data_IF_776345482396
#
_entry.id   IF_776345482396
#
_cell.length_a   1.000
_cell.length_b   1.000
_cell.length_c   1.000
_cell.angle_alpha   90.00
_cell.angle_beta   90.00
_cell.angle_gamma   90.00
#
_symmetry.space_group_name_H-M   'P 1'
#
loop_
_entity.id
_entity.type
_entity.pdbx_description
1 polymer ?
#
# COMPACT_ATOMS: atom_id res chain seq x y z
N UNK A 1 13.54 -33.76 -21.55
CA UNK A 1 12.50 -33.50 -22.32
C UNK A 1 12.37 -32.31 -22.10
N UNK A 2 12.22 -31.44 -23.85
CA UNK A 2 12.43 -30.35 -23.91
C UNK A 2 10.89 -29.78 -23.49
N UNK A 3 11.08 -28.35 -22.36
CA UNK A 3 10.14 -27.31 -22.16
C UNK A 3 10.32 -26.38 -22.69
N UNK A 4 9.34 -26.63 -23.96
CA UNK A 4 8.81 -25.71 -24.51
C UNK A 4 8.40 -24.42 -23.76
N UNK A 5 9.12 -22.95 -23.97
CA UNK A 5 8.80 -22.00 -23.86
C UNK A 5 7.80 -21.64 -24.81
N UNK A 6 6.48 -21.83 -24.45
CA UNK A 6 5.45 -21.01 -24.81
C UNK A 6 5.48 -19.31 -25.27
N UNK A 7 6.04 -18.62 -25.79
CA UNK A 7 6.21 -17.36 -26.24
C UNK A 7 4.80 -16.89 -26.40
N UNK A 8 3.97 -16.94 -25.51
CA UNK A 8 2.93 -15.91 -26.03
C UNK A 8 2.86 -14.30 -26.68
N UNK A 9 2.75 -14.29 -27.92
CA UNK A 9 2.85 -13.23 -28.63
C UNK A 9 1.95 -12.27 -28.39
N UNK A 10 2.17 -11.99 -27.55
CA UNK A 10 1.10 -10.64 -27.08
C UNK A 10 1.34 -9.53 -28.41
N UNK A 11 -0.22 -9.75 -29.39
CA UNK A 11 -0.41 -8.46 -29.87
C UNK A 11 -1.06 -7.48 -29.03
N UNK A 12 0.28 -6.58 -29.57
CA UNK A 12 0.12 -5.04 -29.33
C UNK A 12 -1.03 -4.56 -30.31
N UNK A 13 -2.41 -4.67 -29.98
CA UNK A 13 -2.86 -3.81 -30.28
C UNK A 13 -2.78 -2.41 -29.21
N UNK A 14 -2.49 -1.16 -30.26
CA UNK A 14 -2.34 0.13 -29.88
C UNK A 14 -3.41 0.66 -29.59
N UNK A 15 -3.85 0.22 -28.23
CA UNK A 15 -5.02 0.81 -27.44
C UNK A 15 -4.62 2.25 -26.87
N UNK A 16 -5.63 3.13 -27.90
CA UNK A 16 -5.59 4.55 -28.08
C UNK A 16 -6.16 5.20 -26.74
N UNK A 17 -5.54 4.57 -25.57
CA UNK A 17 -6.55 5.11 -24.30
C UNK A 17 -5.46 5.81 -23.66
N UNK A 18 -6.15 6.95 -23.22
CA UNK A 18 -5.46 8.22 -21.97
C UNK A 18 -6.35 8.01 -20.85
N UNK A 19 -5.04 7.74 -19.82
CA UNK A 19 -5.28 7.15 -18.70
C UNK A 19 -5.30 8.56 -17.53
N UNK A 20 -5.71 9.14 -16.60
CA UNK A 20 -5.27 10.47 -15.60
C UNK A 20 -5.42 9.88 -14.68
N UNK A 21 -3.98 9.16 -13.82
CA UNK A 21 -4.05 8.96 -12.82
C UNK A 21 -4.07 10.14 -11.79
N UNK A 22 -4.87 10.23 -10.39
CA UNK A 22 -4.97 11.66 -9.12
C UNK A 22 -4.51 10.92 -8.53
N UNK A 23 -3.03 11.53 -7.27
CA UNK A 23 -2.68 11.17 -6.82
C UNK A 23 -1.76 11.98 -5.43
N UNK A 24 -2.34 12.57 -3.99
CA UNK A 24 -1.93 13.47 -3.62
C UNK A 24 -0.85 13.68 -3.76
N UNK A 25 0.46 12.63 -3.45
CA UNK A 25 1.58 12.69 -3.79
C UNK A 25 2.30 11.80 -4.71
N UNK A 26 3.65 12.11 -5.40
CA UNK A 26 4.22 11.18 -6.33
C UNK A 26 5.01 9.87 -5.28
N UNK A 27 5.57 10.33 -4.63
CA UNK A 27 6.27 9.22 -3.87
C UNK A 27 6.33 8.94 -2.43
N UNK A 28 5.39 9.70 -2.12
CA UNK A 28 5.21 9.99 -0.33
C UNK A 28 4.11 8.91 0.09
N UNK A 29 5.06 7.89 0.50
CA UNK A 29 3.94 6.89 1.20
C UNK A 29 3.40 5.45 -0.03
N UNK A 30 2.64 4.55 0.70
CA UNK A 30 2.36 3.24 0.31
C UNK A 30 1.88 3.62 -1.05
N UNK A 31 0.44 4.01 -0.81
CA UNK A 31 -0.34 4.90 -2.13
C UNK A 31 0.46 5.27 -3.37
N UNK A 32 1.12 6.38 -2.74
CA UNK A 32 1.97 7.21 -4.00
C UNK A 32 3.04 6.16 -4.85
N UNK A 33 3.48 5.42 -4.16
CA UNK A 33 4.32 4.65 -4.84
C UNK A 33 3.63 3.11 -5.92
N UNK A 34 2.58 3.18 -5.33
CA UNK A 34 1.72 1.87 -5.90
C UNK A 34 1.32 2.83 -6.73
N UNK A 35 0.70 3.74 -7.20
CA UNK A 35 0.17 4.97 -8.33
C UNK A 35 1.18 5.13 -9.53
N UNK A 36 2.49 5.49 -8.70
CA UNK A 36 4.14 5.85 -9.52
C UNK A 36 4.15 4.35 -10.32
N UNK A 37 3.95 3.37 -9.59
CA UNK A 37 4.79 2.10 -10.14
C UNK A 37 3.68 2.01 -11.65
N UNK A 38 2.47 1.49 -11.06
CA UNK A 38 1.54 1.44 -12.10
C UNK A 38 1.30 2.88 -13.30
N UNK A 39 1.56 3.95 -12.81
CA UNK A 39 1.63 5.23 -14.10
C UNK A 39 2.93 4.22 -15.27
N UNK A 40 3.72 3.77 -14.68
CA UNK A 40 4.96 3.34 -15.60
C UNK A 40 4.79 2.07 -16.40
N UNK A 41 3.95 1.06 -15.73
CA UNK A 41 3.50 -0.12 -16.32
C UNK A 41 2.64 0.16 -16.81
N UNK A 42 1.58 0.93 -16.91
CA UNK A 42 0.32 1.50 -18.23
C UNK A 42 1.50 1.77 -18.96
N UNK A 43 2.25 2.44 -18.87
CA UNK A 43 3.11 3.58 -20.17
C UNK A 43 3.85 2.44 -20.79
N UNK A 44 4.42 1.46 -20.06
CA UNK A 44 5.53 0.30 -21.23
C UNK A 44 4.50 -0.93 -21.91
N UNK A 45 2.88 -0.78 -21.39
CA UNK A 45 2.15 -1.60 -22.14
C UNK A 45 0.99 -1.23 -23.03
N UNK A 46 1.46 0.06 -23.58
CA UNK A 46 0.97 0.96 -24.67
C UNK A 46 -0.29 1.76 -23.86
N UNK A 47 -0.51 2.23 -23.30
CA UNK A 47 -1.48 2.68 -22.62
C UNK A 47 -0.89 4.39 -22.16
N UNK A 48 -1.06 5.41 -23.26
CA UNK A 48 -1.10 6.94 -22.61
C UNK A 48 -1.14 7.57 -21.23
N UNK A 49 -0.36 6.84 -19.82
CA UNK A 49 -0.89 6.74 -18.72
C UNK A 49 -0.23 8.88 -18.42
N UNK A 50 -0.96 9.54 -17.46
CA UNK A 50 -0.20 10.98 -16.80
C UNK A 50 -0.81 10.60 -15.39
N UNK A 51 0.16 11.52 -14.91
CA UNK A 51 0.13 11.39 -12.99
C UNK A 51 -0.17 12.77 -12.66
N UNK A 52 -1.15 13.33 -12.17
CA UNK A 52 -1.40 14.88 -11.65
C UNK A 52 -1.35 14.36 -9.99
N UNK A 53 -0.69 15.13 -9.68
CA UNK A 53 -0.33 15.09 -8.25
C UNK A 53 -0.11 16.46 -7.46
N UNK A 54 -0.76 16.59 -6.12
CA UNK A 54 -0.53 18.09 -5.67
C UNK A 54 1.02 18.38 -4.94
N UNK A 55 2.07 17.04 -4.30
CA UNK A 55 3.54 16.53 -4.28
C UNK A 55 3.79 16.56 -5.14
N UNK A 56 4.76 17.16 -6.34
CA UNK A 56 5.66 16.50 -6.96
C UNK A 56 7.28 16.37 -6.74
N UNK A 57 7.96 15.86 -7.20
CA UNK A 57 9.09 15.26 -6.27
C UNK A 57 10.17 14.86 -7.46
N UNK A 58 10.12 15.02 -8.77
CA UNK A 58 10.64 14.40 -9.53
C UNK A 58 10.00 15.17 -11.06
N UNK A 59 11.24 15.57 -11.99
CA UNK A 59 10.65 15.98 -13.14
C UNK A 59 10.54 15.27 -14.44
N UNK A 60 9.86 14.45 -14.27
CA UNK A 60 9.79 13.00 -15.02
C UNK A 60 8.22 13.76 -15.67
N UNK A 61 8.40 13.57 -16.74
CA UNK A 61 7.24 14.22 -17.83
C UNK A 61 6.00 13.53 -17.99
N UNK A 62 5.78 12.52 -17.28
CA UNK A 62 4.74 12.08 -17.24
C UNK A 62 3.94 12.43 -16.06
N UNK A 63 4.38 13.17 -15.04
CA UNK A 63 3.78 13.58 -13.77
C UNK A 63 3.76 15.10 -13.66
N UNK A 64 2.97 15.11 -13.95
CA UNK A 64 1.93 16.53 -13.31
C UNK A 64 1.58 17.17 -12.26
N UNK A 65 2.09 18.57 -11.92
CA UNK A 65 1.50 19.12 -10.41
C UNK A 65 0.37 20.11 -10.86
N UNK A 66 -0.50 20.12 -9.65
CA UNK A 66 -1.43 21.42 -9.91
C UNK A 66 -0.61 22.64 -9.37
N UNK A 67 -1.01 23.67 -9.96
CA UNK A 67 -0.87 25.07 -10.18
C UNK A 67 -0.46 25.20 -8.27
N UNK A 68 1.00 25.57 -7.90
CA UNK A 68 1.15 25.52 -5.99
C UNK A 68 0.66 26.61 -6.11
N UNK A 69 -0.09 26.80 -4.85
CA UNK A 69 -0.86 28.23 -3.85
C UNK A 69 -0.63 28.33 -2.82
N UNK A 70 -0.68 29.22 -2.06
CA UNK A 70 -1.22 29.15 -0.53
C UNK A 70 -2.37 28.38 0.09
N UNK A 71 -3.52 28.32 -1.59
CA UNK A 71 -4.61 27.77 -1.07
C UNK A 71 -4.58 26.11 -0.50
N UNK A 72 -3.15 25.64 -1.02
CA UNK A 72 -3.09 24.22 -0.91
C UNK A 72 -2.98 24.01 0.54
N UNK A 73 -1.79 25.01 1.39
CA UNK A 73 -1.78 25.05 2.80
C UNK A 73 -3.08 25.15 3.61
N UNK A 74 -3.92 26.24 3.47
CA UNK A 74 -4.45 26.48 3.69
C UNK A 74 -5.89 25.77 3.83
N UNK A 75 -6.11 24.78 2.10
CA UNK A 75 -7.46 23.61 2.26
C UNK A 75 -6.76 22.65 3.41
N UNK A 76 -5.75 22.14 3.46
CA UNK A 76 -5.14 21.36 4.54
C UNK A 76 -5.34 21.88 6.22
N UNK A 77 -5.02 22.67 6.25
CA UNK A 77 -5.12 23.19 7.65
C UNK A 77 -6.55 23.58 7.96
N UNK A 78 -6.97 23.96 7.20
CA UNK A 78 -9.21 24.27 7.34
C UNK A 78 -9.42 22.73 7.73
N UNK A 79 -9.22 21.82 6.76
CA UNK A 79 -9.54 20.57 7.41
C UNK A 79 -9.69 20.05 8.10
N UNK A 80 -8.25 20.06 8.61
CA UNK A 80 -7.53 19.44 10.08
C UNK A 80 -8.34 20.73 11.10
N UNK A 81 -8.48 21.53 10.95
CA UNK A 81 -9.01 22.81 11.98
C UNK A 81 -10.54 22.18 12.30
N UNK A 82 -11.70 22.08 11.15
CA UNK A 82 -12.48 21.17 11.18
C UNK A 82 -12.49 20.28 11.64
N UNK A 83 -11.95 19.00 11.68
CA UNK A 83 -12.09 17.53 12.36
C UNK A 83 -12.04 17.90 13.62
N UNK A 84 -10.49 19.25 13.96
CA UNK A 84 -10.02 19.23 15.10
C UNK A 84 -11.19 20.01 16.51
N UNK A 85 -12.02 20.75 15.76
CA UNK A 85 -13.34 21.42 16.69
C UNK A 85 -13.73 21.10 16.70
N UNK A 86 -14.48 19.58 15.95
CA UNK A 86 -15.85 18.56 16.25
C UNK A 86 -14.74 17.20 16.98
N UNK A 87 -13.84 17.30 17.01
CA UNK A 87 -12.89 16.42 17.81
C UNK A 87 -12.81 16.73 19.24
N UNK A 88 -13.59 18.07 19.43
CA UNK A 88 -13.46 18.33 21.23
C UNK A 88 -12.13 18.92 21.57
N UNK A 89 -11.39 19.30 20.54
CA UNK A 89 -10.05 19.91 20.45
C UNK A 89 -9.17 19.13 20.83
N UNK A 90 -9.31 18.00 20.76
CA UNK A 90 -8.70 17.00 20.43
C UNK A 90 -7.38 16.28 19.26
N UNK A 91 -6.49 16.02 19.48
CA UNK A 91 -5.36 15.53 18.44
C UNK A 91 -5.71 14.36 17.93
N UNK A 92 -6.66 13.86 19.15
CA UNK A 92 -6.34 12.03 18.68
C UNK A 92 -6.86 11.84 17.67
N UNK A 93 -6.52 10.71 16.96
CA UNK A 93 -7.06 10.44 15.27
C UNK A 93 -6.91 11.15 14.55
N UNK A 94 -6.42 12.84 14.29
CA UNK A 94 -6.61 13.90 13.73
C UNK A 94 -5.80 13.67 12.07
N UNK A 95 -5.61 12.61 12.37
CA UNK A 95 -5.02 12.08 11.14
C UNK A 95 -5.54 10.67 10.18
N UNK A 96 -6.17 10.11 11.11
CA UNK A 96 -6.95 9.21 11.10
C UNK A 96 -7.96 8.83 10.24
N UNK A 97 -8.73 10.05 10.27
CA UNK A 97 -9.73 10.51 9.31
C UNK A 97 -9.89 11.49 8.18
N UNK A 98 -10.49 11.75 7.23
CA UNK A 98 -10.55 12.75 6.47
C UNK A 98 -11.78 13.38 5.81
N UNK A 99 -12.22 14.37 5.81
CA UNK A 99 -13.89 14.86 5.68
C UNK A 99 -13.84 15.61 3.97
N UNK A 100 -12.83 15.63 3.28
CA UNK A 100 -12.83 16.52 2.22
C UNK A 100 -13.57 17.41 1.70
N UNK A 101 -13.24 18.66 2.81
CA UNK A 101 -14.34 19.52 2.71
C UNK A 101 -13.46 21.09 1.78
N UNK A 102 -12.38 20.45 1.34
CA UNK A 102 -11.69 21.38 1.02
C UNK A 102 -10.57 21.10 -0.10
N UNK A 103 -10.09 21.43 -1.33
CA UNK A 103 -9.43 21.06 -2.26
C UNK A 103 -9.52 21.86 -3.70
N UNK A 104 -8.65 21.64 -4.51
CA UNK A 104 -8.52 21.95 -5.95
C UNK A 104 -9.62 20.98 -7.23
N UNK A 105 -10.25 22.43 -7.61
CA UNK A 105 -10.72 21.62 -9.15
C UNK A 105 -9.92 21.50 -10.04
N UNK A 106 -9.76 20.08 -10.59
CA UNK A 106 -9.02 19.79 -11.59
C UNK A 106 -9.69 19.66 -12.61
N UNK A 107 -10.95 19.43 -12.48
CA UNK A 107 -11.74 19.35 -13.97
C UNK A 107 -11.81 20.49 -15.09
N UNK A 108 -11.15 21.55 -14.75
CA UNK A 108 -10.81 22.49 -15.89
C UNK A 108 -9.28 22.65 -16.21
N UNK A 109 -8.69 21.57 -16.03
CA UNK A 109 -7.39 21.40 -16.02
C UNK A 109 -7.22 20.52 -17.85
N UNK A 110 -6.43 20.80 -18.59
CA UNK A 110 -6.10 20.18 -19.84
C UNK A 110 -5.91 18.94 -20.16
N UNK A 111 -5.12 18.13 -19.05
CA UNK A 111 -4.81 17.13 -18.47
C UNK A 111 -6.08 16.20 -18.33
N UNK A 112 -6.90 16.92 -17.44
CA UNK A 112 -8.21 15.79 -17.05
C UNK A 112 -9.19 15.92 -18.79
N UNK A 113 -9.33 17.13 -19.33
CA UNK A 113 -10.12 17.24 -20.18
C UNK A 113 -9.48 15.78 -21.44
N UNK A 114 -8.38 15.89 -21.51
CA UNK A 114 -7.64 15.22 -22.61
C UNK A 114 -7.56 13.51 -22.00
N UNK A 115 -7.91 12.92 -20.51
CA UNK A 115 -8.00 11.64 -20.20
C UNK A 115 -9.35 11.23 -20.85
N UNK A 116 -9.45 9.88 -21.33
CA UNK A 116 -10.48 9.30 -21.55
C UNK A 116 -11.01 8.66 -20.34
N UNK A 117 -10.13 8.32 -19.22
CA UNK A 117 -10.23 6.90 -18.12
C UNK A 117 -10.02 8.54 -16.60
N UNK A 118 -10.46 8.56 -15.95
CA UNK A 118 -9.94 8.73 -14.13
C UNK A 118 -9.61 8.11 -13.94
N UNK A 119 -8.81 8.17 -13.13
CA UNK A 119 -8.45 6.59 -12.35
C UNK A 119 -7.60 7.75 -10.93
N UNK A 120 -8.53 7.24 -9.53
CA UNK A 120 -8.53 7.89 -8.55
C UNK A 120 -7.46 7.27 -7.78
N UNK A 121 -6.78 7.53 -7.41
CA UNK A 121 -5.85 6.85 -6.02
C UNK A 121 -5.92 7.91 -4.40
N UNK A 122 -5.14 7.92 -3.71
CA UNK A 122 -5.21 8.52 -2.55
C UNK A 122 -5.22 10.14 -2.75
N UNK A 123 -6.66 10.80 -2.71
CA UNK A 123 -6.67 12.25 -3.03
C UNK A 123 -6.98 13.18 -1.94
N UNK A 124 -6.78 12.91 -0.59
CA UNK A 124 -7.43 13.41 0.85
C UNK A 124 -5.76 14.04 1.04
N UNK A 125 -6.15 14.97 2.49
CA UNK A 125 -5.60 16.09 2.90
C UNK A 125 -5.35 17.56 1.93
N UNK A 126 -6.50 17.72 1.88
CA UNK A 126 -6.74 19.21 1.01
C UNK A 126 -6.65 18.75 -0.31
N UNK A 127 -6.52 17.81 -1.21
CA UNK A 127 -6.52 18.10 -2.07
C UNK A 127 -7.37 17.55 -3.26
N UNK A 128 -8.03 16.73 -2.90
CA UNK A 128 -9.50 17.30 -3.50
C UNK A 128 -10.40 16.74 -2.19
N UNK A 129 -11.89 18.04 -2.39
CA UNK A 129 -13.25 17.98 -1.57
C UNK A 129 -14.02 17.18 -2.63
N UNK A 130 -14.99 16.74 -1.56
CA UNK A 130 -16.21 16.08 -2.02
C UNK A 130 -16.97 17.24 -3.53
N UNK A 131 -16.97 18.05 -3.17
CA UNK A 131 -17.45 18.70 -3.86
C UNK A 131 -16.84 18.48 -6.20
N UNK A 132 -15.29 18.91 -5.28
CA UNK A 132 -14.34 18.26 -6.81
C UNK A 132 -14.53 16.93 -6.90
N UNK A 133 -14.42 15.84 -6.36
CA UNK A 133 -15.14 14.40 -6.56
C UNK A 133 -16.84 14.43 -6.88
N UNK A 134 -17.26 15.16 -6.28
CA UNK A 134 -18.68 15.08 -7.28
C UNK A 134 -18.65 15.80 -8.98
N UNK A 135 -18.12 16.74 -9.30
CA UNK A 135 -17.54 17.40 -10.14
C UNK A 135 -17.00 16.33 -11.02
N UNK A 136 -15.82 15.75 -10.43
CA UNK A 136 -15.37 14.08 -11.92
C UNK A 136 -15.82 13.91 -12.12
N UNK A 137 -16.69 12.90 -11.01
CA UNK A 137 -18.10 12.12 -11.54
C UNK A 137 -19.25 12.33 -11.87
N UNK A 138 -19.58 13.93 -12.51
CA UNK A 138 -20.88 14.42 -13.03
C UNK A 138 -20.50 14.87 -14.64
N UNK A 139 -18.94 14.46 -14.81
CA UNK A 139 -18.20 15.15 -15.78
C UNK A 139 -18.65 13.72 -16.79
N UNK A 140 -18.90 13.08 -16.70
CA UNK A 140 -19.48 11.97 -18.16
C UNK A 140 -18.74 10.65 -18.25
N UNK A 141 -17.03 11.03 -17.54
CA UNK A 141 -15.74 10.63 -17.65
C UNK A 141 -16.22 9.31 -16.57
N UNK A 142 -15.45 7.75 -17.17
CA UNK A 142 -15.22 6.62 -16.24
C UNK A 142 -14.27 6.76 -15.57
N UNK A 143 -15.01 6.49 -14.31
CA UNK A 143 -14.02 7.02 -13.11
C UNK A 143 -13.59 5.27 -12.40
N UNK A 144 -12.19 5.10 -12.10
CA UNK A 144 -11.82 3.99 -11.01
C UNK A 144 -11.02 4.29 -10.08
N UNK A 145 -11.00 4.04 -8.87
CA UNK A 145 -10.98 4.33 -8.05
C UNK A 145 -10.14 3.19 -7.26
N UNK A 146 -8.68 3.15 -6.87
CA UNK A 146 -7.84 2.24 -6.41
C UNK A 146 -8.11 2.09 -4.62
N UNK A 147 -8.51 1.30 -4.35
CA UNK A 147 -8.44 1.74 -2.19
C UNK A 147 -7.58 1.16 -1.84
N UNK A 148 -6.71 1.93 -1.73
CA UNK A 148 -5.32 1.78 -0.54
C UNK A 148 -5.78 1.53 0.83
N UNK A 149 -6.66 2.61 1.43
CA UNK A 149 -7.34 2.67 2.82
C UNK A 149 -8.91 2.29 2.29
N UNK A 150 -9.25 2.37 3.34
CA UNK A 150 -11.24 2.43 3.64
C UNK A 150 -12.03 3.70 3.11
N UNK A 151 -11.32 4.66 2.88
CA UNK A 151 -12.16 5.89 3.26
C UNK A 151 -13.17 6.01 2.12
N UNK A 152 -13.01 5.97 0.58
CA UNK A 152 -13.88 5.93 -0.50
C UNK A 152 -15.33 5.23 0.06
N UNK A 153 -15.08 3.97 0.94
CA UNK A 153 -16.40 3.03 1.02
C UNK A 153 -16.56 3.28 2.60
N UNK A 154 -15.79 4.39 3.36
CA UNK A 154 -16.43 5.07 4.99
C UNK A 154 -16.68 5.98 5.01
N UNK A 155 -17.35 6.47 5.81
CA UNK A 155 -17.68 8.03 6.40
C UNK A 155 -16.28 8.98 6.24
N UNK A 156 -15.46 8.58 7.08
CA UNK A 156 -14.39 9.75 7.09
C UNK A 156 -13.40 8.72 7.72
N UNK A 157 -13.25 8.03 7.57
CA UNK A 157 -12.18 6.93 8.69
C UNK A 157 -11.51 6.03 7.48
N UNK A 158 -10.03 6.20 7.26
CA UNK A 158 -8.82 5.48 6.49
C UNK A 158 -9.04 4.07 6.84
N UNK A 159 -9.30 3.56 8.17
CA UNK A 159 -9.37 2.15 8.66
C UNK A 159 -10.43 2.16 9.36
N UNK A 160 -11.39 1.48 9.46
CA UNK A 160 -12.40 1.46 10.42
C UNK A 160 -12.29 0.19 11.72
N UNK A 161 -11.52 -0.50 11.86
CA UNK A 161 -10.89 -1.39 12.72
C UNK A 161 -12.08 -2.38 13.02
N UNK A 162 -13.02 -2.36 14.15
CA UNK A 162 -14.12 -3.45 14.41
C UNK A 162 -15.02 -2.74 14.10
N UNK A 163 -15.02 -1.31 13.62
CA UNK A 163 -16.64 -0.83 12.98
C UNK A 163 -16.96 -0.87 12.04
N UNK A 164 -18.15 -1.15 11.89
CA UNK A 164 -19.11 -1.90 10.66
C UNK A 164 -20.22 -0.93 10.17
N UNK A 165 -20.02 0.19 10.70
CA UNK A 165 -20.88 0.78 10.86
C UNK A 165 -21.26 1.62 9.16
N UNK A 166 -20.63 1.32 8.21
CA UNK A 166 -20.32 1.69 7.09
C UNK A 166 -20.97 0.81 6.16
N UNK A 167 -21.87 -0.63 6.57
CA UNK A 167 -22.17 -1.60 6.26
C UNK A 167 -23.71 -0.71 5.81
N UNK A 168 -23.82 0.16 6.63
CA UNK A 168 -25.50 0.93 6.53
C UNK A 168 -25.12 1.94 6.63
N UNK A 169 -24.78 2.45 7.32
CA UNK A 169 -24.76 4.36 7.76
C UNK A 169 -23.39 4.74 8.52
N UNK A 170 -22.92 5.46 8.67
CA UNK A 170 -21.60 5.80 9.45
C UNK A 170 -22.25 7.20 9.87
N UNK A 171 -22.70 6.67 11.32
CA UNK A 171 -22.83 7.98 12.17
C UNK A 171 -22.35 7.55 13.59
N UNK A 172 -22.32 8.86 14.63
CA UNK A 172 -21.42 8.67 15.66
C UNK A 172 -20.13 7.90 15.98
N UNK A 173 -19.12 7.88 14.82
CA UNK A 173 -18.12 8.16 14.54
C UNK A 173 -17.10 7.66 15.86
N UNK A 174 -16.93 6.45 16.26
CA UNK A 174 -15.84 6.38 17.50
C UNK A 174 -14.53 6.84 17.41
N UNK A 175 -14.49 6.92 16.01
CA UNK A 175 -12.84 7.99 16.00
C UNK A 175 -13.07 9.69 16.33
N UNK A 176 -14.12 10.10 16.45
CA UNK A 176 -14.30 11.16 17.10
C UNK A 176 -15.04 11.32 18.50
N UNK A 177 -14.04 12.60 19.04
CA UNK A 177 -14.81 12.62 20.32
C UNK A 177 -15.88 13.70 20.63
N UNK A 178 -16.49 14.49 19.84
CA UNK A 178 -17.61 15.60 19.78
C UNK A 178 -18.69 14.95 19.46
N UNK A 179 -19.36 15.59 20.54
CA UNK A 179 -20.81 15.90 20.87
C UNK A 179 -21.85 16.68 19.81
N UNK A 180 -21.15 17.16 18.42
CA UNK A 180 -21.76 18.46 17.81
C UNK A 180 -22.24 17.37 16.32
N UNK A 181 -22.17 18.27 15.62
CA UNK A 181 -22.65 17.91 14.18
C UNK A 181 -22.31 16.18 13.80
N UNK A 182 -22.67 15.66 13.15
CA UNK A 182 -22.00 14.38 13.06
C UNK A 182 -21.31 14.08 11.42
N UNK A 183 -20.01 14.45 11.45
CA UNK A 183 -19.26 15.27 10.72
C UNK A 183 -19.50 13.33 9.65
N UNK A 184 -19.19 12.19 10.72
CA UNK A 184 -19.13 11.14 9.55
C UNK A 184 -20.44 10.97 8.99
N UNK A 185 -21.48 11.21 9.83
CA UNK A 185 -22.78 10.85 8.82
C UNK A 185 -22.89 11.65 7.66
N UNK A 186 -22.50 12.84 7.76
CA UNK A 186 -23.00 13.82 6.61
C UNK A 186 -22.09 13.45 5.12
N UNK A 187 -20.69 13.22 5.69
CA UNK A 187 -19.43 13.20 4.34
C UNK A 187 -20.44 11.72 4.11
N UNK A 188 -20.62 10.78 4.61
CA UNK A 188 -21.18 9.60 4.11
C UNK A 188 -22.33 9.50 3.41
N UNK A 189 -23.46 10.49 3.79
CA UNK A 189 -24.37 10.91 3.17
C UNK A 189 -24.24 11.42 1.42
N UNK A 190 -23.01 12.28 1.56
CA UNK A 190 -22.92 13.14 0.66
C UNK A 190 -22.13 12.13 -0.22
N UNK A 191 -21.42 11.16 0.16
CA UNK A 191 -20.79 10.17 -0.89
C UNK A 191 -21.66 9.34 -1.36
N UNK A 192 -22.67 9.17 -0.89
CA UNK A 192 -23.98 8.24 -1.15
C UNK A 192 -24.99 8.65 -2.45
N UNK A 193 -25.47 9.97 -2.08
CA UNK A 193 -25.58 10.93 -3.05
C UNK A 193 -24.88 11.54 -4.38
N UNK A 194 -23.38 11.19 -4.12
CA UNK A 194 -22.47 11.76 -4.84
C UNK A 194 -22.09 10.40 -6.42
N UNK A 195 -22.24 9.28 -5.76
CA UNK A 195 -21.76 8.06 -6.49
C UNK A 195 -23.36 7.28 -6.89
N UNK A 196 -24.25 7.83 -6.71
CA UNK A 196 -25.45 7.61 -7.29
C UNK A 196 -25.79 7.65 -8.84
N UNK A 197 -25.61 6.51 -9.72
CA UNK A 197 -26.30 6.69 -11.41
C UNK A 197 -24.55 7.20 -11.86
N UNK A 198 -23.79 6.94 -10.87
CA UNK A 198 -22.34 7.34 -11.98
C UNK A 198 -21.30 5.66 -12.43
N UNK A 199 -20.46 6.53 -12.94
CA UNK A 199 -19.86 5.17 -13.97
C UNK A 199 -18.77 5.26 -12.77
N UNK A 200 -18.49 3.83 -12.01
CA UNK A 200 -17.35 4.43 -11.41
C UNK A 200 -17.28 3.05 -10.95
N UNK A 201 -16.11 2.35 -10.90
CA UNK A 201 -15.24 1.62 -10.45
C UNK A 201 -14.52 1.13 -9.22
N UNK A 202 -14.91 0.52 -7.86
CA UNK A 202 -13.91 -0.17 -7.13
C UNK A 202 -12.76 -1.03 -7.27
N UNK A 203 -11.36 -0.87 -7.04
CA UNK A 203 -10.53 -1.55 -7.28
C UNK A 203 -9.91 -1.86 -5.92
N UNK A 204 -9.74 -2.73 -5.34
CA UNK A 204 -9.03 -3.26 -3.73
C UNK A 204 -7.60 -3.54 -4.34
N UNK A 205 -6.94 -2.87 -3.45
CA UNK A 205 -5.16 -3.67 -3.68
C UNK A 205 -5.23 -5.06 -3.01
N UNK A 206 -6.07 -5.42 -2.53
CA UNK A 206 -6.07 -6.98 -1.61
C UNK A 206 -8.08 -7.52 -2.54
N UNK A 207 -7.90 -8.93 -2.15
CA UNK A 207 -9.20 -9.43 -1.73
C UNK A 207 -9.72 -8.57 -0.72
N UNK A 208 -9.20 -8.87 0.45
CA UNK A 208 -9.71 -8.45 1.79
C UNK A 208 -10.33 -7.16 1.69
N UNK A 209 -9.61 -6.03 1.44
CA UNK A 209 -9.98 -4.58 0.33
C UNK A 209 -11.14 -4.43 -0.18
N UNK A 210 -11.15 -5.22 -1.12
CA UNK A 210 -12.13 -5.55 -1.94
C UNK A 210 -13.46 -6.03 -1.66
N UNK A 211 -13.62 -7.04 -0.49
CA UNK A 211 -15.05 -7.48 0.46
C UNK A 211 -15.06 -6.80 1.31
N UNK A 212 -14.31 -6.00 1.88
CA UNK A 212 -14.42 -4.86 3.00
C UNK A 212 -15.65 -4.31 2.02
N UNK A 213 -15.13 -3.49 1.15
CA UNK A 213 -15.44 -2.47 0.10
C UNK A 213 -17.16 -3.07 -0.26
N UNK A 214 -17.20 -4.21 -1.13
CA UNK A 214 -18.85 -5.05 -1.54
C UNK A 214 -20.12 -4.92 -0.11
N UNK A 215 -19.33 -4.85 1.10
CA UNK A 215 -20.04 -4.93 2.13
C UNK A 215 -20.38 -3.51 2.47
N UNK A 216 -20.03 -2.26 1.96
CA UNK A 216 -20.32 -1.23 2.24
C UNK A 216 -21.71 -0.72 1.26
N UNK A 217 -22.53 0.10 1.96
CA UNK A 217 -23.34 0.45 1.07
C UNK A 217 -23.38 1.33 0.46
N UNK A 218 -22.00 2.29 0.38
CA UNK A 218 -21.53 3.55 -0.54
C UNK A 218 -21.02 2.68 -2.02
N UNK A 219 -20.92 1.51 -1.98
CA UNK A 219 -20.08 0.93 -3.01
C UNK A 219 -21.48 -0.30 -4.06
N UNK A 220 -22.87 -0.69 -2.82
CA UNK A 220 -24.08 -0.91 -3.53
C UNK A 220 -24.40 -0.60 -5.25
N UNK A 221 -24.46 -1.48 -6.03
CA UNK A 221 -25.05 -0.97 -7.39
C UNK A 221 -23.73 -0.85 -8.11
N UNK A 222 -22.13 -0.48 -8.32
CA UNK A 222 -21.17 -0.70 -8.51
C UNK A 222 -20.07 -1.51 -8.88
N UNK A 223 -19.32 -1.68 -9.66
CA UNK A 223 -18.22 -2.57 -10.25
C UNK A 223 -17.37 -2.46 -8.77
N UNK A 224 -17.05 -3.53 -8.23
CA UNK A 224 -16.41 -4.22 -7.29
C UNK A 224 -14.89 -5.14 -7.47
N UNK A 225 -13.60 -4.90 -7.97
CA UNK A 225 -12.85 -5.99 -8.34
C UNK A 225 -11.74 -5.51 -7.55
N UNK A 226 -10.88 -6.72 -7.53
CA UNK A 226 -9.18 -6.70 -6.39
C UNK A 226 -8.59 -6.77 -7.64
N UNK A 227 -7.20 -5.64 -7.63
CA UNK A 227 -5.91 -5.55 -8.65
C UNK A 227 -4.97 -5.26 -7.95
N UNK A 228 -3.68 -6.32 -7.58
CA UNK A 228 -2.49 -6.27 -6.31
C UNK A 228 -2.05 -4.56 -6.94
N UNK A 229 -1.19 -4.30 -6.55
CA UNK A 229 -0.21 -3.05 -6.58
C UNK A 229 1.35 -3.87 -7.70
N UNK A 230 1.42 -2.99 -8.28
CA UNK A 230 2.56 -3.26 -9.48
C UNK A 230 4.04 -3.15 -8.66
N UNK A 231 5.01 -4.12 -9.13
CA UNK A 231 6.04 -3.92 -8.56
C UNK A 231 6.98 -4.00 -9.61
N UNK A 232 8.26 -3.30 -9.47
CA UNK A 232 9.58 -3.02 -10.61
C UNK A 232 9.89 -4.62 -10.47
N UNK A 233 10.33 -5.52 -11.19
CA UNK A 233 10.73 -6.34 -11.38
C UNK A 233 11.88 -6.68 -11.69
N UNK A 234 12.55 -5.60 -12.60
CA UNK A 234 13.94 -5.34 -13.03
C UNK A 234 14.72 -4.48 -11.70
N UNK A 235 13.92 -3.89 -10.83
CA UNK A 235 14.71 -3.12 -9.66
C UNK A 235 14.72 -4.10 -9.14
N UNK A 236 13.50 -4.76 -8.54
CA UNK A 236 13.49 -5.66 -7.53
C UNK A 236 13.24 -7.18 -7.87
N UNK A 237 14.91 -7.47 -7.92
CA UNK A 237 15.55 -9.06 -7.94
C UNK A 237 16.59 -9.89 -7.43
N UNK A 238 16.65 -10.86 -7.33
CA UNK A 238 17.69 -11.43 -6.74
C UNK A 238 18.79 -10.95 -7.02
N UNK A 239 19.67 -10.70 -5.78
CA UNK A 239 21.97 -9.98 -6.33
C UNK A 239 22.21 -10.77 -5.47
N UNK A 240 23.86 -10.75 -5.77
CA UNK A 240 24.95 -11.38 -4.54
C UNK A 240 24.34 -10.84 -2.91
N UNK A 241 24.22 -12.09 -2.21
CA UNK A 241 23.91 -11.56 -0.78
C UNK A 241 25.33 -10.65 -0.17
N UNK A 242 26.22 -11.53 -0.46
CA UNK A 242 27.42 -10.96 0.30
C UNK A 242 28.11 -9.40 -0.12
N UNK A 243 27.64 -9.24 -1.34
CA UNK A 243 27.99 -7.83 -1.99
C UNK A 243 26.72 -6.52 -1.57
N UNK A 244 25.48 -7.44 -1.55
CA UNK A 244 24.24 -6.27 -0.85
C UNK A 244 25.18 -6.83 1.32
N UNK A 245 25.47 -7.21 1.54
CA UNK A 245 25.66 -7.39 2.53
C UNK A 245 26.96 -6.18 2.99
N UNK A 246 28.15 -6.00 2.03
CA UNK A 246 29.14 -5.18 2.37
C UNK A 246 28.82 -3.60 1.58
N UNK A 247 27.98 -3.87 0.84
CA UNK A 247 27.64 -2.26 1.00
C UNK A 247 26.85 -1.81 2.00
N UNK A 248 25.93 -2.52 2.50
CA UNK A 248 25.32 -1.82 3.86
C UNK A 248 25.86 -1.98 4.82
N UNK A 249 27.32 -2.96 5.31
CA UNK A 249 28.17 -2.70 6.30
C UNK A 249 27.64 -4.22 7.50
N UNK A 250 26.63 -4.78 6.93
CA UNK A 250 26.42 -5.85 7.32
C UNK A 250 27.06 -7.12 7.72
N UNK A 251 26.89 -7.96 8.77
CA UNK A 251 27.98 -9.15 8.95
C UNK A 251 27.41 -10.16 8.15
N UNK A 252 28.67 -10.77 7.48
CA UNK A 252 28.69 -11.70 6.45
C UNK A 252 28.26 -13.57 7.08
N UNK A 253 28.59 -13.42 8.23
CA UNK A 253 28.29 -15.08 8.94
C UNK A 253 27.24 -15.02 10.02
N UNK A 254 26.34 -14.02 9.65
CA UNK A 254 25.09 -13.94 10.70
C UNK A 254 23.73 -14.27 9.84
N UNK A 255 22.79 -15.14 10.10
CA UNK A 255 21.20 -15.22 9.95
C UNK A 255 20.73 -13.70 10.28
N UNK A 256 19.78 -12.60 8.89
CA UNK A 256 19.32 -11.96 8.90
C UNK A 256 18.05 -11.45 9.09
N UNK A 257 17.21 -10.88 9.82
CA UNK A 257 16.02 -10.67 9.74
C UNK A 257 15.65 -9.47 8.84
N UNK A 258 15.31 -8.93 8.73
CA UNK A 258 14.73 -7.25 8.59
C UNK A 258 13.33 -6.88 8.87
N UNK A 259 13.11 -6.12 9.67
CA UNK A 259 12.20 -5.09 10.32
C UNK A 259 12.02 -4.08 9.11
N UNK A 260 10.66 -3.28 8.46
CA UNK A 260 11.53 -1.97 8.46
C UNK A 260 9.55 -1.32 8.12
N UNK A 261 10.11 -0.34 8.62
CA UNK A 261 8.67 1.34 8.53
C UNK A 261 9.02 2.42 8.38
N UNK A 262 8.41 2.90 8.05
CA UNK A 262 8.71 4.12 8.02
C UNK A 262 8.86 5.34 8.97
N UNK A 263 8.19 4.66 9.94
CA UNK A 263 8.29 5.11 11.41
C UNK A 263 8.11 3.64 12.51
N UNK A 264 8.94 3.32 13.31
CA UNK A 264 9.16 2.00 13.94
C UNK A 264 8.46 1.87 14.80
N UNK A 265 8.00 2.99 15.34
CA UNK A 265 7.33 3.35 16.57
C UNK A 265 5.83 3.40 16.29
N UNK A 266 4.92 3.43 15.03
CA UNK A 266 3.83 3.36 14.41
C UNK A 266 3.35 1.78 15.00
N UNK A 267 2.39 1.66 16.34
CA UNK A 267 2.13 0.51 17.03
C UNK A 267 1.36 0.03 15.74
N UNK A 268 0.99 0.23 14.77
CA UNK A 268 0.39 -0.91 13.98
C UNK A 268 1.05 -1.69 12.82
N UNK A 269 2.38 -1.17 13.04
CA UNK A 269 3.46 -2.08 12.73
C UNK A 269 4.04 -3.28 13.57
N UNK A 270 3.83 -3.16 14.36
CA UNK A 270 3.96 -4.08 15.68
C UNK A 270 5.16 -4.50 16.10
N UNK A 271 6.17 -3.59 16.32
CA UNK A 271 7.19 -3.60 16.72
C UNK A 271 7.44 -4.68 18.16
N UNK A 272 6.37 -4.26 19.00
CA UNK A 272 6.52 -4.70 20.46
C UNK A 272 6.24 -6.43 20.25
N UNK A 273 5.94 -6.70 18.90
CA UNK A 273 5.28 -8.35 18.78
C UNK A 273 7.12 -9.17 18.28
N UNK A 274 7.65 -8.29 18.05
CA UNK A 274 8.79 -8.52 17.14
C UNK A 274 9.68 -8.50 18.36
N UNK A 275 9.60 -7.88 19.56
CA UNK A 275 10.82 -7.85 20.22
C UNK A 275 10.01 -9.29 21.35
N UNK A 276 9.07 -9.50 21.35
CA UNK A 276 8.77 -10.60 22.25
C UNK A 276 8.79 -12.02 21.25
N UNK A 277 8.71 -12.16 20.21
CA UNK A 277 9.84 -13.23 19.24
C UNK A 277 10.62 -13.32 19.40
N UNK A 278 11.63 -12.15 19.29
CA UNK A 278 13.14 -12.44 19.64
C UNK A 278 13.39 -12.53 20.87
N UNK A 279 12.71 -12.26 22.37
CA UNK A 279 12.92 -13.03 23.65
C UNK A 279 12.78 -14.35 23.58
N UNK A 280 11.18 -14.70 23.03
CA UNK A 280 10.99 -16.24 22.88
C UNK A 280 12.22 -17.13 22.11
N UNK A 281 12.65 -16.50 21.14
CA UNK A 281 13.52 -17.10 20.81
C UNK A 281 14.86 -17.36 21.20
N UNK A 282 15.44 -15.96 22.24
CA UNK A 282 16.29 -16.62 22.55
C UNK A 282 16.68 -17.56 24.06
N UNK A 283 14.95 -17.50 24.41
CA UNK A 283 14.63 -18.24 25.51
C UNK A 283 14.96 -19.54 25.52
N UNK A 284 14.71 -20.32 23.98
CA UNK A 284 13.81 -21.69 23.73
C UNK A 284 14.85 -22.14 22.28
N UNK A 285 16.03 -21.69 21.53
CA UNK A 285 16.48 -21.96 20.63
C UNK A 285 17.94 -21.30 20.97
N UNK A 286 18.82 -21.34 22.03
CA UNK A 286 19.82 -20.78 22.60
C UNK A 286 21.10 -21.07 21.74
N UNK A 287 21.22 -21.89 20.67
CA UNK A 287 22.26 -21.42 19.25
C UNK A 287 22.07 -20.55 18.37
N UNK A 288 20.34 -19.72 18.34
CA UNK A 288 20.09 -18.92 17.25
C UNK A 288 20.28 -17.70 17.70
N UNK A 289 20.51 -17.20 19.00
CA UNK A 289 21.06 -15.58 19.14
C UNK A 289 22.57 -15.51 18.74
N UNK A 290 23.31 -16.72 18.67
CA UNK A 290 24.76 -16.18 18.42
C UNK A 290 24.84 -15.95 16.62
N UNK A 291 24.02 -16.57 15.69
CA UNK A 291 23.81 -16.66 14.32
C UNK A 291 23.51 -15.36 14.00
N UNK A 292 21.86 -14.87 14.73
CA UNK A 292 20.73 -14.03 14.28
C UNK A 292 20.96 -12.43 14.40
N UNK A 293 20.79 -11.87 14.05
CA UNK A 293 20.68 -10.51 14.35
C UNK A 293 19.39 -9.79 13.33
N UNK A 294 19.56 -8.80 13.61
CA UNK A 294 17.79 -7.92 13.11
C UNK A 294 17.98 -6.61 12.36
N UNK A 295 18.35 -6.25 11.45
CA UNK A 295 18.23 -5.69 10.52
C UNK A 295 16.90 -4.38 10.71
N UNK A 296 17.07 -3.30 11.19
CA UNK A 296 15.94 -2.20 11.39
C UNK A 296 16.06 -0.99 10.22
N UNK A 297 14.89 -0.88 9.26
CA UNK A 297 15.24 0.07 8.52
C UNK A 297 13.97 1.26 8.74
N UNK A 298 14.15 2.38 9.06
CA UNK A 298 13.51 3.18 8.87
C UNK A 298 14.58 4.10 9.69
N UNK A 299 13.00 6.14 9.78
CA UNK A 299 13.93 6.84 10.32
C UNK A 299 14.28 7.06 12.15
N UNK A 300 13.74 6.33 12.87
CA UNK A 300 13.68 6.20 14.31
C UNK A 300 14.11 4.88 14.24
N UNK A 301 14.89 4.11 13.59
CA UNK A 301 15.50 2.94 13.97
C UNK A 301 16.45 2.71 14.95
N UNK A 302 17.19 3.75 15.31
CA UNK A 302 18.19 4.03 16.44
C UNK A 302 17.40 3.92 18.16
N UNK A 303 16.56 4.49 17.86
CA UNK A 303 16.09 4.82 19.18
C UNK A 303 14.73 3.65 19.64
N UNK A 304 14.79 1.89 19.21
CA UNK A 304 14.54 1.13 19.33
C UNK A 304 15.54 0.13 19.58
N UNK A 305 16.68 0.42 19.25
CA UNK A 305 17.82 -0.68 19.17
C UNK A 305 17.94 -1.32 20.61
N UNK A 306 17.95 -0.60 21.36
CA UNK A 306 18.09 -1.32 23.08
C UNK A 306 17.08 -2.42 23.49
N UNK A 307 15.72 -2.17 22.80
CA UNK A 307 14.81 -3.09 23.06
C UNK A 307 14.65 -4.40 22.63
N UNK A 308 15.42 -5.00 21.46
CA UNK A 308 15.77 -5.79 21.22
C UNK A 308 16.80 -7.06 21.86
N UNK A 309 16.61 -7.91 22.13
CA UNK A 309 17.49 -8.60 22.90
C UNK A 309 18.40 -9.71 21.97
N UNK A 310 18.77 -9.12 20.24
CA UNK A 310 19.65 -9.51 19.64
C UNK A 310 20.28 -8.48 19.26
N UNK A 311 21.33 -8.41 18.35
CA UNK A 311 22.33 -7.63 17.91
C UNK A 311 21.36 -7.33 16.86
N UNK A 312 20.94 -5.76 16.55
CA UNK A 312 20.44 -4.94 15.76
C UNK A 312 21.41 -4.05 15.00
N UNK A 313 21.05 -4.09 13.75
CA UNK A 313 21.85 -3.53 12.89
C UNK A 313 20.66 -2.19 12.13
N UNK A 314 20.88 -0.68 12.54
CA UNK A 314 20.01 0.02 11.88
C UNK A 314 20.32 0.54 10.53
N UNK A 315 19.30 0.87 9.78
CA UNK A 315 19.50 1.27 8.57
C UNK A 315 18.44 2.59 8.11
N UNK A 316 19.00 3.79 8.12
CA UNK A 316 18.48 5.31 7.76
C UNK A 316 17.19 4.87 6.91
N UNK A 317 16.36 6.02 6.95
CA UNK A 317 15.17 5.84 5.64
C UNK A 317 15.76 5.76 4.48
N UNK A 318 15.72 5.18 3.48
CA UNK A 318 16.16 5.02 2.08
C UNK A 318 14.61 5.39 1.26
N UNK A 319 14.98 5.95 0.23
CA UNK A 319 14.02 6.27 -0.88
C UNK A 319 14.28 5.98 -2.04
N UNK A 320 15.60 5.27 -2.27
CA UNK A 320 16.01 4.63 -3.82
C UNK A 320 15.68 3.40 -3.62
N UNK A 321 15.06 2.73 -4.52
CA UNK A 321 14.43 1.87 -4.74
C UNK A 321 15.27 0.43 -4.91
N UNK A 322 16.52 1.10 -5.88
CA UNK A 322 17.50 0.09 -5.88
C UNK A 322 18.55 -0.33 -4.67
N UNK A 323 18.67 1.05 -3.74
CA UNK A 323 19.39 0.19 -2.48
C UNK A 323 18.24 -0.53 -1.09
N UNK A 324 17.26 -0.15 -1.60
CA UNK A 324 15.99 -1.06 -0.85
C UNK A 324 16.19 -2.24 -1.39
N UNK A 325 15.99 -2.52 -2.57
CA UNK A 325 16.24 -3.88 -3.17
C UNK A 325 17.64 -4.53 -3.17
N UNK A 326 18.86 -3.53 -2.70
CA UNK A 326 19.74 -4.48 -2.67
C UNK A 326 19.50 -4.74 -0.53
N UNK A 327 19.04 -3.98 0.16
CA UNK A 327 18.87 -4.36 1.37
C UNK A 327 17.72 -5.86 1.99
N UNK A 328 16.53 -5.75 0.80
CA UNK A 328 16.53 -7.11 0.91
C UNK A 328 17.15 -8.18 0.25
N UNK A 329 18.30 -8.23 -0.41
CA UNK A 329 18.92 -9.53 -0.84
C UNK A 329 20.16 -9.57 0.28
N UNK A 330 20.66 -8.48 1.08
CA UNK A 330 21.41 -8.94 1.99
C UNK A 330 20.62 -9.79 3.48
N UNK A 331 19.60 -9.76 3.46
CA UNK A 331 18.75 -10.62 4.56
C UNK A 331 18.79 -11.47 4.28
N UNK A 332 18.38 -12.21 5.31
CA UNK A 332 17.78 -13.88 4.81
C UNK A 332 16.11 -14.19 5.09
N UNK A 333 15.42 -13.10 6.06
CA UNK A 333 13.94 -13.14 6.15
C UNK A 333 13.32 -11.62 5.91
N UNK A 334 12.25 -11.39 6.00
CA UNK A 334 11.61 -10.28 6.25
C UNK A 334 10.40 -10.26 7.31
N UNK A 335 10.13 -9.69 8.15
CA UNK A 335 9.36 -9.60 9.46
C UNK A 335 8.08 -9.00 9.64
N UNK A 336 7.16 -8.75 9.42
CA UNK A 336 5.97 -7.55 9.32
C UNK A 336 5.15 -7.84 10.56
N UNK A 337 5.41 -8.15 11.86
CA UNK A 337 4.34 -7.96 12.76
C UNK A 337 3.24 -7.04 12.94
N UNK A 338 2.52 -7.05 11.45
CA UNK A 338 1.37 -5.66 11.10
C UNK A 338 0.21 -5.85 12.00
N UNK A 339 -0.12 -5.03 12.90
CA UNK A 339 -1.49 -5.13 13.13
C UNK A 339 -2.42 -4.94 12.45
N UNK A 340 -2.82 -3.91 11.11
CA UNK A 340 -3.40 -3.71 10.19
C UNK A 340 -2.43 -2.81 8.95
N UNK A 341 -2.94 -3.86 7.74
CA UNK A 341 -2.27 -3.20 6.68
C UNK A 341 -3.34 -4.09 5.86
N UNK A 342 -3.09 -3.64 4.35
CA UNK A 342 -4.02 -3.51 3.30
C UNK A 342 -3.09 -4.92 2.56
N UNK A 343 -2.40 -4.21 1.25
CA UNK A 343 -1.33 -4.87 1.00
C UNK A 343 0.31 -4.26 0.78
N UNK A 344 1.17 -4.46 2.41
CA UNK A 344 2.09 -3.93 1.97
C UNK A 344 3.19 -4.37 0.84
N UNK A 345 3.51 -2.95 0.29
CA UNK A 345 4.56 -3.29 -0.68
C UNK A 345 5.99 -3.63 -0.33
N UNK A 346 6.08 -3.85 0.97
CA UNK A 346 7.58 -4.41 1.19
C UNK A 346 7.54 -5.73 1.68
N UNK A 347 6.66 -6.48 1.71
CA UNK A 347 6.45 -7.85 1.43
C UNK A 347 6.59 -8.37 -0.22
N UNK A 348 6.08 -7.66 -1.18
CA UNK A 348 6.33 -8.01 -2.69
C UNK A 348 7.50 -7.45 -2.93
N UNK A 349 8.31 -6.21 -2.40
CA UNK A 349 9.53 -6.05 -2.62
C UNK A 349 10.66 -6.97 -2.08
N UNK A 350 10.72 -7.54 -0.81
CA UNK A 350 11.40 -9.02 -0.14
C UNK A 350 11.23 -9.93 -1.31
N UNK A 351 9.68 -10.41 -1.52
CA UNK A 351 9.62 -11.75 -2.53
C UNK A 351 9.70 -11.71 -3.79
N UNK A 352 10.10 -10.46 -4.78
CA UNK A 352 10.45 -9.74 -5.32
C UNK A 352 11.91 -10.32 -5.27
N UNK A 353 12.67 -10.44 -4.66
CA UNK A 353 14.61 -10.37 -4.42
C UNK A 353 14.45 -11.64 -4.05
N UNK A 354 13.48 -12.34 -3.87
CA UNK A 354 13.64 -13.89 -3.37
C UNK A 354 13.67 -14.11 -1.88
N UNK A 355 13.50 -13.22 -0.92
CA UNK A 355 13.79 -12.93 0.61
C UNK A 355 12.12 -13.36 0.66
N UNK A 356 12.17 -14.36 1.51
CA UNK A 356 11.13 -14.83 1.87
C UNK A 356 10.15 -14.02 3.31
N UNK A 357 9.28 -14.25 3.55
CA UNK A 357 8.46 -13.03 4.53
C UNK A 357 7.69 -13.97 5.75
N UNK A 358 7.76 -13.47 7.06
CA UNK A 358 6.91 -13.96 7.91
C UNK A 358 6.09 -12.49 8.68
N UNK A 359 4.67 -12.67 7.95
CA UNK A 359 3.71 -12.20 8.79
C UNK A 359 2.40 -11.92 9.20
N UNK A 360 1.67 -11.32 10.24
CA UNK A 360 0.41 -11.93 10.52
C UNK A 360 -0.67 -12.13 10.02
N UNK A 361 -1.74 -12.72 10.17
CA UNK A 361 -2.65 -13.28 9.61
C UNK A 361 -3.81 -11.84 9.91
N UNK A 362 -3.70 -11.28 9.51
CA UNK A 362 -4.61 -9.76 8.71
C UNK A 362 -4.28 -9.13 7.83
N UNK A 363 -5.41 -8.36 7.45
CA UNK A 363 -5.85 -7.67 6.00
C UNK A 363 -4.97 -8.50 4.92
N UNK A 364 -4.83 -7.76 4.22
CA UNK A 364 -4.32 -8.63 2.82
C UNK A 364 -2.82 -9.55 2.61
N UNK A 365 -2.25 -9.74 4.30
CA UNK A 365 -0.85 -10.06 4.20
C UNK A 365 -1.20 -11.82 4.15
N UNK A 366 -2.13 -12.59 4.24
CA UNK A 366 -2.56 -13.41 4.39
C UNK A 366 -2.88 -14.30 2.71
N UNK A 367 -2.87 -13.09 1.92
CA UNK A 367 -3.33 -12.72 0.29
C UNK A 367 -1.49 -13.67 -0.71
N UNK A 368 -1.19 -12.93 0.54
CA UNK A 368 0.85 -12.23 -0.32
C UNK A 368 1.46 -13.09 -0.05
N UNK A 369 1.41 -13.62 1.13
CA UNK A 369 2.23 -14.81 1.65
C UNK A 369 1.70 -16.46 1.06
N UNK A 370 1.95 -17.39 0.73
CA UNK A 370 1.55 -18.86 1.15
C UNK A 370 1.88 -19.65 2.18
N UNK A 371 1.32 -19.83 3.29
CA UNK A 371 1.78 -20.56 4.12
C UNK A 371 2.91 -21.28 4.31
N UNK A 372 3.57 -21.31 4.56
CA UNK A 372 4.68 -23.10 4.30
C UNK A 372 5.57 -23.23 3.02
N UNK A 373 5.09 -22.23 1.92
CA UNK A 373 5.00 -22.50 0.53
C UNK A 373 6.08 -21.57 0.27
N UNK A 374 5.75 -20.47 0.85
CA UNK A 374 7.33 -19.10 0.41
C UNK A 374 7.46 -18.00 0.95
N UNK A 375 6.88 -18.44 2.34
CA UNK A 375 6.93 -17.69 3.67
C UNK A 375 5.75 -18.22 4.86
N UNK A 376 5.71 -17.44 5.89
CA UNK A 376 4.87 -17.96 6.91
C UNK A 376 3.78 -16.92 7.55
N UNK A 377 2.62 -17.01 7.58
CA UNK A 377 1.80 -16.72 7.89
C UNK A 377 1.19 -16.91 9.54
N UNK A 378 1.85 -16.26 10.58
CA UNK A 378 1.80 -16.33 11.89
C UNK A 378 0.04 -16.12 12.27
N UNK A 379 -0.23 -16.46 13.39
CA UNK A 379 -1.82 -16.35 14.23
C UNK A 379 -1.50 -14.88 14.51
N UNK A 380 -2.76 -14.27 14.34
CA UNK A 380 -2.70 -12.73 14.90
C UNK A 380 -2.75 -12.43 16.16
N UNK A 381 -1.13 -11.04 16.34
CA UNK A 381 -1.20 -11.40 17.51
C UNK A 381 -0.64 -12.34 18.31
N UNK A 382 0.00 -13.29 18.07
CA UNK A 382 1.01 -14.34 18.45
C UNK A 382 2.27 -14.01 18.32
N UNK A 383 3.02 -13.39 19.40
CA UNK A 383 4.47 -13.57 19.11
C UNK A 383 5.29 -14.56 19.05
N UNK A 384 4.48 -15.79 19.89
CA UNK A 384 5.03 -17.11 20.07
C UNK A 384 5.32 -17.96 18.89
N UNK A 385 4.14 -17.98 17.83
CA UNK A 385 3.69 -18.20 16.72
C UNK A 385 4.44 -17.73 15.28
N UNK A 386 4.66 -16.16 15.94
CA UNK A 386 5.68 -15.51 14.99
C UNK A 386 7.04 -15.74 15.14
N UNK A 387 7.66 -16.32 16.33
CA UNK A 387 8.50 -16.60 16.47
C UNK A 387 8.94 -18.10 16.40
N UNK A 388 8.01 -19.11 16.59
CA UNK A 388 8.14 -20.55 15.85
C UNK A 388 8.27 -20.10 13.58
N UNK A 389 7.32 -18.85 13.38
CA UNK A 389 7.34 -18.79 11.96
C UNK A 389 8.65 -18.41 11.38
N UNK A 390 9.48 -17.63 12.51
CA UNK A 390 10.85 -17.07 11.96
C UNK A 390 11.57 -18.55 12.32
N UNK A 391 11.57 -18.70 13.01
CA UNK A 391 12.79 -20.67 13.04
C UNK A 391 12.23 -21.10 12.25
N UNK A 392 11.41 -21.35 11.64
CA UNK A 392 11.00 -22.57 10.71
C UNK A 392 11.48 -22.23 9.76
N UNK A 393 11.44 -20.39 9.02
CA UNK A 393 12.03 -19.98 7.52
C UNK A 393 13.68 -20.24 7.57
N UNK A 394 14.09 -20.02 8.53
CA UNK A 394 15.70 -19.83 8.62
C UNK A 394 16.33 -21.26 8.10
N UNK A 395 15.89 -22.31 8.45
CA UNK A 395 16.32 -23.37 8.80
C UNK A 395 17.13 -23.78 7.23
N UNK A 396 18.07 -24.15 7.23
CA UNK A 396 19.02 -24.44 5.69
C UNK A 396 18.26 -24.96 5.01
N UNK A 397 17.68 -26.12 5.26
CA UNK A 397 17.71 -26.74 4.37
C UNK A 397 15.81 -26.40 3.55
N UNK A 398 15.33 -25.55 3.48
CA UNK A 398 14.24 -24.67 3.14
C UNK A 398 14.21 -23.51 2.21
N UNK A 399 15.75 -22.39 2.82
CA UNK A 399 15.38 -21.56 2.39
C UNK A 399 15.81 -20.73 1.07
N UNK A 400 16.28 -22.13 0.06
CA UNK A 400 16.42 -21.69 -0.90
C UNK A 400 15.27 -22.00 -2.11
N UNK A 401 14.35 -23.02 -1.30
CA UNK A 401 12.80 -23.39 -1.77
C UNK A 401 12.07 -22.40 -1.82
N UNK A 402 12.18 -21.82 -0.76
CA UNK A 402 11.26 -20.68 0.04
C UNK A 402 11.58 -19.11 -0.84
N UNK A 403 12.80 -18.99 -0.94
CA UNK A 403 13.42 -17.90 -1.75
C UNK A 403 12.54 -18.15 -3.49
N UNK A 404 13.10 -18.97 -4.09
CA UNK A 404 12.35 -19.45 -5.38
C UNK A 404 10.93 -19.31 -5.14
N UNK A 405 10.52 -19.90 -4.51
CA UNK A 405 9.11 -19.72 -4.53
C UNK A 405 8.19 -18.72 -4.42
N UNK A 406 8.57 -17.54 -3.35
CA UNK A 406 8.68 -16.35 -3.08
C UNK A 406 8.78 -15.47 -4.64
N UNK A 407 10.11 -15.43 -4.92
CA UNK A 407 10.21 -14.93 -6.12
C UNK A 407 9.42 -15.02 -7.78
N UNK A 408 9.02 -16.13 -7.71
CA UNK A 408 8.02 -17.07 -8.58
C UNK A 408 6.22 -16.23 -8.66
N UNK A 409 6.11 -16.11 -7.13
CA UNK A 409 4.92 -16.26 -7.21
C UNK A 409 4.81 -14.08 -6.92
N UNK A 410 5.56 -13.62 -6.72
CA UNK A 410 6.31 -11.74 -6.59
C UNK A 410 5.45 -11.87 -8.68
N UNK A 411 6.64 -12.57 -9.21
CA UNK A 411 6.12 -12.40 -10.75
C UNK A 411 5.03 -13.12 -11.61
N UNK A 412 4.31 -13.57 -10.73
CA UNK A 412 3.08 -14.25 -11.26
C UNK A 412 2.12 -13.08 -11.09
N UNK A 413 1.53 -12.43 -9.55
CA UNK A 413 1.28 -11.78 -9.76
C UNK A 413 1.15 -10.36 -9.86
N UNK A 414 2.35 -9.60 -9.15
CA UNK A 414 2.75 -8.99 -8.84
C UNK A 414 3.57 -7.57 -9.80
N UNK A 415 4.31 -8.52 -10.83
CA UNK A 415 4.80 -7.60 -12.02
C UNK A 415 3.96 -7.06 -13.00
N UNK A 416 4.83 -6.08 -13.31
CA UNK A 416 3.86 -4.56 -13.65
C UNK A 416 3.46 -5.05 -14.76
N UNK A 417 4.09 -5.89 -16.16
CA UNK A 417 2.59 -6.16 -17.36
C UNK A 417 1.55 -7.27 -16.79
N UNK A 418 1.44 -7.84 -15.93
CA UNK A 418 0.58 -8.57 -15.09
C UNK A 418 -0.61 -7.73 -14.57
N UNK A 419 -0.03 -6.87 -13.93
CA UNK A 419 -0.92 -5.82 -12.96
C UNK A 419 -1.36 -4.95 -14.56
N UNK A 420 -0.79 -4.18 -14.84
CA UNK A 420 -1.26 -3.23 -16.26
C UNK A 420 -2.33 -4.14 -17.12
N UNK A 421 -2.41 -5.33 -17.43
CA UNK A 421 -3.36 -5.89 -18.42
C UNK A 421 -4.62 -6.29 -17.45
N UNK A 422 -4.52 -6.50 -16.31
CA UNK A 422 -5.78 -6.31 -15.77
C UNK A 422 -6.52 -5.21 -14.89
N UNK A 423 -5.88 -3.74 -15.05
CA UNK A 423 -6.30 -2.90 -15.35
C UNK A 423 -6.94 -2.14 -16.47
N UNK A 424 -6.32 -2.55 -17.76
CA UNK A 424 -6.21 -2.65 -19.13
C UNK A 424 -8.29 -2.90 -19.08
N UNK A 425 -8.40 -4.25 -18.93
CA UNK A 425 -9.85 -5.00 -18.74
C UNK A 425 -10.78 -4.38 -18.14
N UNK A 426 -10.20 -3.14 -16.71
CA UNK A 426 -11.57 -2.53 -16.10
C UNK A 426 -11.69 -1.27 -16.89
N UNK A 427 -10.27 -0.52 -17.43
CA UNK A 427 -10.82 0.38 -18.29
C UNK A 427 -11.63 0.32 -19.29
N UNK A 428 -12.04 -0.96 -20.08
CA UNK A 428 -12.05 -1.33 -21.13
C UNK A 428 -13.62 -1.34 -20.86
N UNK A 429 -13.82 -2.35 -19.75
CA UNK A 429 -15.01 -2.24 -19.47
C UNK A 429 -15.78 -1.06 -18.44
N UNK A 430 -14.69 0.02 -18.27
CA UNK A 430 -15.52 1.30 -17.94
C UNK A 430 -15.89 2.00 -18.74
N UNK A 431 -15.10 2.01 -20.05
CA UNK A 431 -15.74 2.71 -20.60
C UNK A 431 -16.75 2.04 -21.94
N UNK A 432 -16.98 0.79 -21.88
CA UNK A 432 -18.05 0.36 -22.45
C UNK A 432 -19.59 -0.01 -21.99
N UNK A 433 -20.02 1.00 -20.97
CA UNK A 433 -20.64 1.40 -19.78
C UNK A 433 -20.92 2.76 -20.00
N UNK A 434 -20.61 3.85 -21.00
CA UNK A 434 -21.24 4.78 -21.23
C UNK A 434 -22.18 5.32 -22.55
#
# INVERSE_FOLDING_TARGET
>A
MDVSYMAVTFCTFVIDMRVLIVNTAERTGGAAIAANRLLHALNRNGVEARMLVRDRKTEASQVLNIPQSWRLKANFLWERGVIWMNNGLSKRNLFQVDIANAGTDITRMDEFKWADVIHLHWVNQGFLSLDNLDRILASGKPVVVTLHDQWYFTGICHYSGECEKYKSQCERCPMLKGRGSDLAKRVFDRKLAMYEGRNLTFVGCSRWMADLARQSRLTQGHTVTNIPNAIDTDVFKPMDKQEARTKHGLPADKKLLLFGAQRITDKRKGFDFLVEACEHISMHHPSLPEILGVVVLGGDAESVKEALPLPVYTVNYLSNEAEIAELYNAVDLFVTPSLQDNLPNTIVEAMACGTPCVGFNVGGIPEMISHKQDGYVADYCDSIDFAQGISWCLKDDRHETLSTAARAAALATYAKPAVAHRYLEVYQAALSHQ
#
